data_IF_392059284419
#
_entry.id   IF_392059284419
#
_cell.length_a   1.000
_cell.length_b   1.000
_cell.length_c   1.000
_cell.angle_alpha   90.00
_cell.angle_beta   90.00
_cell.angle_gamma   90.00
#
_symmetry.space_group_name_H-M   'P 1'
#
loop_
_entity.id
_entity.type
_entity.pdbx_description
1 polymer ?
#
# COMPACT_ATOMS: atom_id res chain seq x y z
N UNK A 1 -5.66 -0.12 26.09
CA UNK A 1 -6.03 -1.53 26.39
C UNK A 1 -6.45 -1.59 27.32
N UNK A 2 -6.27 -1.18 28.53
CA UNK A 2 -7.41 -1.50 29.54
C UNK A 2 -8.77 -1.47 29.74
N UNK A 3 -9.14 0.40 28.99
CA UNK A 3 -10.52 0.33 28.51
C UNK A 3 -11.13 0.05 27.85
N UNK A 4 -10.41 -0.59 26.94
CA UNK A 4 -10.70 -1.30 25.64
C UNK A 4 -11.29 -2.91 26.40
N UNK A 5 -10.37 -3.55 27.01
CA UNK A 5 -10.89 -4.71 27.65
C UNK A 5 -11.84 -4.61 28.55
N UNK A 6 -11.78 -4.14 29.38
CA UNK A 6 -13.58 -3.61 30.21
C UNK A 6 -14.43 -3.26 29.82
N UNK A 7 -14.20 -3.02 28.14
CA UNK A 7 -15.47 -2.42 27.50
C UNK A 7 -16.37 -3.51 27.03
N UNK A 8 -15.51 -4.77 26.43
CA UNK A 8 -15.63 -6.13 25.58
C UNK A 8 -15.92 -7.06 26.92
N UNK A 9 -14.87 -7.05 28.39
CA UNK A 9 -15.75 -7.98 29.23
C UNK A 9 -16.78 -7.60 29.86
N UNK A 10 -17.62 -8.34 29.19
CA UNK A 10 -19.36 -8.19 29.32
C UNK A 10 -19.74 -9.04 31.19
N UNK A 11 -19.68 -10.12 31.29
CA UNK A 11 -19.40 -10.93 32.46
C UNK A 11 -18.49 -10.54 33.51
N UNK A 12 -17.58 -9.57 33.39
CA UNK A 12 -16.51 -9.41 34.68
C UNK A 12 -15.70 -10.28 35.14
N UNK A 13 -15.68 -11.23 34.33
CA UNK A 13 -14.80 -12.11 35.03
C UNK A 13 -13.16 -12.29 34.83
N UNK A 14 -12.69 -10.91 34.14
CA UNK A 14 -11.36 -10.91 34.16
C UNK A 14 -11.04 -11.81 32.57
N UNK A 15 -11.42 -12.28 31.59
CA UNK A 15 -11.30 -12.74 30.63
C UNK A 15 -12.23 -11.94 29.26
N UNK A 16 -11.48 -12.56 28.14
CA UNK A 16 -12.26 -12.50 27.07
C UNK A 16 -13.12 -13.90 26.64
N UNK A 17 -14.37 -13.99 26.50
CA UNK A 17 -14.49 -15.33 25.90
C UNK A 17 -14.81 -15.06 24.59
N UNK A 18 -14.96 -16.46 23.56
CA UNK A 18 -15.39 -15.67 21.70
C UNK A 18 -16.62 -15.05 21.42
N UNK A 19 -17.52 -14.58 22.25
CA UNK A 19 -18.68 -14.10 21.80
C UNK A 19 -18.46 -12.46 22.84
N UNK A 20 -17.60 -12.21 23.33
CA UNK A 20 -17.27 -10.70 23.91
C UNK A 20 -15.98 -10.40 22.85
N UNK A 21 -15.04 -11.46 22.09
CA UNK A 21 -14.37 -11.08 21.05
C UNK A 21 -14.85 -10.99 19.98
N UNK A 22 -15.93 -12.18 19.79
CA UNK A 22 -16.57 -11.42 18.16
C UNK A 22 -17.06 -10.10 18.52
N UNK A 23 -17.66 -9.35 20.03
CA UNK A 23 -18.08 -8.63 19.41
C UNK A 23 -16.79 -7.17 19.32
N UNK A 24 -16.09 -7.64 20.06
CA UNK A 24 -14.47 -6.26 19.45
C UNK A 24 -14.13 -6.56 17.80
N UNK A 25 -14.32 -7.80 17.20
CA UNK A 25 -14.11 -7.70 15.58
C UNK A 25 -15.41 -6.51 14.99
N UNK A 26 -16.63 -6.77 15.90
CA UNK A 26 -17.70 -6.11 15.09
C UNK A 26 -17.52 -4.78 15.60
N UNK A 27 -16.58 -3.95 16.37
CA UNK A 27 -16.62 -3.20 16.58
C UNK A 27 -14.99 -2.32 15.80
N UNK A 28 -13.97 -2.91 15.59
CA UNK A 28 -13.07 -3.01 14.94
C UNK A 28 -13.15 -2.62 13.56
N UNK A 29 -14.15 -3.60 12.84
CA UNK A 29 -14.30 -3.99 11.48
C UNK A 29 -15.78 -3.45 10.89
N UNK A 30 -15.29 -1.71 10.95
CA UNK A 30 -16.32 -0.94 10.40
C UNK A 30 -15.84 -0.37 8.80
N UNK A 31 -17.33 0.02 8.08
CA UNK A 31 -16.81 0.80 6.75
C UNK A 31 -16.88 2.38 7.50
N UNK A 32 -16.47 2.84 6.96
CA UNK A 32 -16.79 4.76 6.60
C UNK A 32 -18.43 5.19 7.95
N UNK A 33 -19.40 4.62 7.36
CA UNK A 33 -20.57 5.04 7.48
C UNK A 33 -20.99 3.69 9.01
N UNK A 34 -19.74 3.34 9.75
CA UNK A 34 -19.59 2.65 11.16
C UNK A 34 -21.06 1.44 10.81
N UNK A 35 -21.12 0.56 9.70
CA UNK A 35 -21.50 -0.74 9.55
C UNK A 35 -20.57 -1.65 9.77
N UNK A 36 -20.64 -2.62 10.15
CA UNK A 36 -19.97 -3.92 10.96
C UNK A 36 -20.01 -4.69 9.60
N UNK A 37 -18.73 -4.70 8.93
CA UNK A 37 -18.35 -6.06 7.99
C UNK A 37 -18.75 -7.48 8.48
N UNK A 38 -19.37 -8.20 7.74
CA UNK A 38 -19.58 -9.67 8.02
C UNK A 38 -18.23 -10.25 8.55
N UNK A 39 -17.66 -11.01 9.81
CA UNK A 39 -17.32 -11.95 9.98
C UNK A 39 -18.32 -13.02 10.68
N UNK A 40 -17.77 -14.15 10.08
CA UNK A 40 -18.50 -15.29 10.13
C UNK A 40 -17.73 -15.96 11.32
N UNK A 41 -17.99 -17.26 12.39
CA UNK A 41 -18.15 -17.96 12.96
C UNK A 41 -16.22 -18.33 12.76
N UNK A 42 -16.41 -19.01 12.23
CA UNK A 42 -14.82 -19.48 11.61
C UNK A 42 -14.05 -18.38 11.84
N UNK A 43 -14.24 -17.56 11.10
CA UNK A 43 -12.67 -16.28 10.96
C UNK A 43 -13.04 -15.93 12.14
N UNK A 44 -14.19 -16.09 13.25
CA UNK A 44 -13.83 -15.06 14.73
C UNK A 44 -12.89 -16.21 15.55
N UNK A 45 -13.21 -17.75 15.14
CA UNK A 45 -12.76 -18.83 15.81
C UNK A 45 -11.14 -18.52 15.26
N UNK A 46 -11.05 -18.60 14.23
CA UNK A 46 -9.50 -18.79 13.34
C UNK A 46 -8.46 -17.55 14.25
N UNK A 47 -9.31 -15.96 14.12
CA UNK A 47 -8.80 -15.25 14.72
C UNK A 47 -8.59 -14.94 16.40
N UNK A 48 -8.69 -16.00 16.47
CA UNK A 48 -9.52 -15.88 17.80
C UNK A 48 -8.28 -16.87 18.96
N UNK A 49 -7.71 -17.77 18.05
CA UNK A 49 -7.12 -19.02 18.52
C UNK A 49 -5.59 -18.11 18.31
N UNK A 50 -5.16 -17.50 17.50
CA UNK A 50 -3.70 -16.37 17.24
C UNK A 50 -3.33 -16.24 18.33
N UNK A 51 -4.55 -15.39 19.29
CA UNK A 51 -4.29 -15.03 20.42
C UNK A 51 -4.52 -15.42 21.76
N UNK A 52 -5.28 -17.00 21.50
CA UNK A 52 -5.48 -17.88 22.75
C UNK A 52 -4.66 -18.78 22.94
N UNK A 53 -3.25 -18.38 23.48
CA UNK A 53 -2.16 -19.22 23.59
C UNK A 53 -2.04 -20.15 24.44
N UNK A 54 -3.02 -20.14 25.46
CA UNK A 54 -3.33 -21.54 26.32
C UNK A 54 -4.23 -22.16 25.87
N UNK A 55 -4.94 -21.91 24.64
CA UNK A 55 -5.93 -22.48 24.26
C UNK A 55 -6.98 -23.69 25.49
N UNK A 56 -7.31 -22.62 26.70
CA UNK A 56 -8.49 -22.98 27.13
C UNK A 56 -9.69 -22.51 26.83
N UNK A 57 -9.97 -22.09 25.47
CA UNK A 57 -10.87 -20.74 25.20
C UNK A 57 -11.12 -19.86 25.93
N UNK A 58 -10.17 -18.97 26.55
CA UNK A 58 -10.45 -17.40 27.16
C UNK A 58 -9.26 -16.88 26.99
N UNK A 59 -9.79 -15.64 26.63
CA UNK A 59 -8.45 -14.42 26.02
C UNK A 59 -8.26 -13.65 27.61
N UNK A 60 -7.36 -14.31 28.22
CA UNK A 60 -6.79 -13.70 29.43
C UNK A 60 -6.21 -12.24 29.36
N UNK A 61 -5.39 -11.34 30.25
CA UNK A 61 -5.36 -9.94 30.14
C UNK A 61 -3.49 -9.69 29.35
N UNK A 62 -3.18 -11.18 29.46
CA UNK A 62 -1.46 -11.11 28.63
C UNK A 62 -1.52 -11.49 27.18
N UNK A 63 -2.56 -12.18 27.00
CA UNK A 63 -2.68 -12.60 25.74
C UNK A 63 -3.69 -11.29 25.10
N UNK A 64 -4.61 -10.62 25.26
CA UNK A 64 -5.08 -9.54 25.36
C UNK A 64 -4.13 -8.33 25.22
N UNK A 65 -3.01 -8.29 25.89
CA UNK A 65 -2.01 -7.12 25.53
C UNK A 65 -1.28 -7.54 24.44
N UNK A 66 -0.66 -8.81 24.61
CA UNK A 66 -0.59 -9.35 23.20
C UNK A 66 -0.66 -9.10 21.60
N UNK A 67 -2.48 -9.54 21.94
CA UNK A 67 -2.99 -8.77 20.61
C UNK A 67 -2.94 -7.96 20.26
N UNK A 68 -3.75 -7.07 21.27
CA UNK A 68 -3.40 -5.26 21.32
C UNK A 68 -1.66 -4.72 20.82
N UNK A 69 -1.15 -5.22 21.38
CA UNK A 69 0.47 -4.75 20.91
C UNK A 69 0.69 -4.75 19.55
N UNK A 70 0.25 -6.17 18.92
CA UNK A 70 0.46 -7.12 17.55
C UNK A 70 -0.10 -6.64 16.87
N UNK A 71 -1.29 -6.32 16.93
CA UNK A 71 -2.65 -6.57 16.31
C UNK A 71 -3.35 -5.14 16.37
N UNK A 72 -4.30 -5.06 17.29
CA UNK A 72 -5.62 -4.36 17.49
C UNK A 72 -4.31 -2.83 17.27
N UNK A 73 -3.83 -2.08 17.97
CA UNK A 73 -3.17 -0.99 17.96
C UNK A 73 -2.24 -0.73 16.39
N UNK A 74 -1.76 -1.65 16.13
CA UNK A 74 -1.41 -1.57 14.16
C UNK A 74 -2.72 -1.07 13.23
N UNK A 75 -3.95 -1.94 13.61
CA UNK A 75 -4.74 -1.54 12.42
C UNK A 75 -5.22 -0.33 13.07
N UNK A 76 -5.81 -0.27 14.09
CA UNK A 76 -6.07 1.40 14.59
C UNK A 76 -5.98 2.64 14.48
N UNK A 77 -4.43 2.15 14.20
CA UNK A 77 -3.14 3.46 14.34
C UNK A 77 -2.27 2.90 13.15
N UNK A 78 -2.49 2.90 11.66
CA UNK A 78 -1.66 2.63 10.51
C UNK A 78 -0.46 3.60 10.60
N UNK A 79 0.53 3.30 10.45
CA UNK A 79 1.67 4.27 9.81
C UNK A 79 1.36 4.10 8.40
N UNK A 80 0.89 5.62 7.56
CA UNK A 80 0.42 5.83 6.39
C UNK A 80 1.17 6.42 5.73
N UNK A 81 1.65 6.78 4.43
CA UNK A 81 2.35 7.23 3.40
C UNK A 81 1.49 7.54 2.31
N UNK A 82 2.19 8.59 1.25
CA UNK A 82 1.74 9.15 0.00
C UNK A 82 2.74 8.86 -0.42
N UNK A 83 2.92 8.32 -1.96
CA UNK A 83 3.98 7.83 -2.75
C UNK A 83 3.40 8.87 -3.60
N UNK A 84 4.24 10.00 -4.54
CA UNK A 84 3.95 10.77 -5.61
C UNK A 84 4.77 10.32 -6.90
N UNK A 85 4.48 9.67 -7.81
CA UNK A 85 5.40 9.36 -8.81
C UNK A 85 5.16 10.15 -9.94
N UNK A 86 6.37 10.09 -10.89
CA UNK A 86 6.33 10.71 -12.42
C UNK A 86 5.39 11.62 -12.49
N UNK A 87 5.03 12.74 -11.29
CA UNK A 87 4.56 14.28 -11.60
C UNK A 87 5.38 15.12 -11.82
N UNK A 88 5.93 15.17 -12.47
CA UNK A 88 6.67 16.19 -12.86
C UNK A 88 5.94 17.03 -14.43
N UNK A 89 6.56 18.32 -14.28
CA UNK A 89 6.25 19.21 -14.83
C UNK A 89 6.51 19.06 -16.40
N UNK A 90 7.90 18.34 -16.75
CA UNK A 90 8.10 17.89 -17.87
C UNK A 90 7.11 16.98 -18.58
N UNK A 91 6.67 15.87 -17.70
CA UNK A 91 5.65 14.82 -18.50
C UNK A 91 4.15 15.43 -18.44
N UNK A 92 3.84 16.72 -17.61
CA UNK A 92 2.31 17.78 -18.00
C UNK A 92 2.56 18.52 -19.24
N UNK A 93 3.90 19.67 -19.39
CA UNK A 93 3.90 20.59 -20.17
C UNK A 93 4.69 21.01 -20.73
N UNK A 94 5.93 19.62 -20.53
CA UNK A 94 7.74 20.12 -21.00
C UNK A 94 7.85 18.99 -22.25
N UNK A 95 8.85 18.41 -22.37
CA UNK A 95 8.93 17.83 -23.79
C UNK A 95 8.83 16.49 -23.57
N UNK A 96 8.29 15.68 -22.45
CA UNK A 96 7.89 14.55 -22.34
C UNK A 96 6.54 14.77 -22.26
N UNK A 97 5.78 15.72 -22.45
CA UNK A 97 4.30 15.97 -21.94
C UNK A 97 3.65 14.56 -22.57
N UNK A 98 2.91 14.01 -22.04
CA UNK A 98 1.81 12.81 -22.35
C UNK A 98 0.56 13.49 -22.75
N UNK A 99 0.35 14.41 -23.21
CA UNK A 99 -0.65 15.19 -23.86
C UNK A 99 -0.85 15.18 -25.17
N UNK A 100 0.47 14.56 -25.99
CA UNK A 100 0.52 13.69 -27.00
C UNK A 100 0.56 12.15 -27.48
N UNK A 101 0.37 11.72 -26.34
CA UNK A 101 0.50 10.21 -26.34
C UNK A 101 -0.65 9.33 -26.70
N UNK A 102 -0.77 8.57 -27.42
CA UNK A 102 -1.97 7.85 -28.16
C UNK A 102 -3.26 7.05 -26.84
N UNK A 103 -3.15 8.07 -25.49
CA UNK A 103 -4.05 7.86 -24.72
C UNK A 103 -4.86 8.90 -25.04
N UNK A 104 -4.35 10.07 -25.13
CA UNK A 104 -4.91 11.80 -25.19
C UNK A 104 -5.51 11.73 -24.16
N UNK A 105 -4.70 11.65 -22.46
CA UNK A 105 -4.60 12.00 -21.19
C UNK A 105 -4.32 13.49 -21.16
N UNK A 106 -4.94 14.30 -20.18
CA UNK A 106 -4.15 15.41 -19.46
C UNK A 106 -3.47 15.09 -18.29
N UNK A 107 -1.85 14.53 -18.59
CA UNK A 107 -1.16 14.59 -17.13
C UNK A 107 -1.75 15.64 -16.15
N UNK A 108 -2.15 16.75 -16.31
CA UNK A 108 -2.19 17.69 -15.06
C UNK A 108 -3.95 17.82 -15.14
N UNK A 109 -4.61 16.54 -14.85
CA UNK A 109 -5.61 16.23 -14.38
C UNK A 109 -5.18 15.49 -12.99
N UNK A 110 -4.00 14.85 -13.00
CA UNK A 110 -3.53 14.15 -11.64
C UNK A 110 -3.24 15.32 -10.16
N UNK A 111 -2.81 16.35 -10.60
CA UNK A 111 -2.41 17.09 -9.76
C UNK A 111 -3.29 17.97 -8.81
N UNK A 112 -5.26 17.90 -9.24
CA UNK A 112 -5.98 18.14 -8.32
C UNK A 112 -6.30 17.26 -7.46
N UNK A 113 -6.43 16.39 -7.66
CA UNK A 113 -6.88 14.90 -6.71
C UNK A 113 -5.76 14.62 -5.55
N UNK A 114 -4.41 14.88 -6.26
CA UNK A 114 -3.42 14.92 -5.38
C UNK A 114 -3.09 15.67 -4.69
N UNK A 115 -2.74 16.96 -4.95
CA UNK A 115 -3.16 17.96 -3.40
C UNK A 115 -4.62 18.31 -2.49
N UNK A 116 -5.66 17.16 -3.04
CA UNK A 116 -6.95 16.98 -2.21
C UNK A 116 -6.35 16.11 -1.63
N UNK A 117 -5.64 15.09 -1.80
CA UNK A 117 -5.44 13.93 -0.67
C UNK A 117 -4.08 14.22 0.16
N UNK A 118 -3.46 15.12 -0.26
CA UNK A 118 -2.59 15.84 0.70
C UNK A 118 -3.23 16.85 1.74
N UNK A 119 -4.36 17.16 1.64
CA UNK A 119 -4.84 18.48 2.35
C UNK A 119 -5.64 17.69 3.17
N UNK A 120 -6.51 16.86 2.70
CA UNK A 120 -7.55 16.03 3.69
C UNK A 120 -7.29 14.76 4.14
N UNK A 121 -5.81 13.95 3.84
CA UNK A 121 -6.22 12.68 4.56
C UNK A 121 -4.67 12.62 5.29
N UNK A 122 -4.46 12.96 6.79
CA UNK A 122 -3.42 13.17 7.66
C UNK A 122 -2.57 11.56 7.44
N UNK A 123 -1.59 11.64 6.35
CA UNK A 123 -0.60 11.21 6.21
C UNK A 123 0.69 10.89 6.82
N UNK A 124 1.51 10.19 7.60
CA UNK A 124 2.72 10.09 8.30
C UNK A 124 3.65 10.54 7.40
N UNK A 125 3.99 10.61 6.33
CA UNK A 125 4.52 11.03 5.31
C UNK A 125 4.07 11.56 3.66
N UNK A 126 4.72 12.33 2.98
CA UNK A 126 4.47 12.37 1.89
C UNK A 126 5.67 12.86 1.20
N UNK A 127 6.37 11.47 0.03
CA UNK A 127 6.76 11.47 -0.52
C UNK A 127 7.02 11.48 -2.43
N UNK A 128 7.85 12.31 -2.86
CA UNK A 128 7.99 12.70 -4.15
C UNK A 128 9.19 11.92 -4.92
N UNK A 129 8.93 11.26 -5.92
CA UNK A 129 9.66 10.35 -6.64
C UNK A 129 10.54 11.78 -7.55
N UNK A 130 11.34 11.57 -8.73
CA UNK A 130 11.98 12.03 -9.43
C UNK A 130 12.44 11.20 -10.56
N UNK A 131 11.80 11.38 -12.20
CA UNK A 131 12.55 10.34 -12.71
C UNK A 131 13.59 11.29 -13.22
N UNK A 132 14.55 10.95 -12.85
CA UNK A 132 16.23 11.25 -13.19
C UNK A 132 16.80 10.34 -13.89
N UNK A 133 17.75 10.50 -14.95
CA UNK A 133 18.60 9.88 -15.69
C UNK A 133 19.82 10.61 -15.99
N UNK A 134 20.75 10.15 -15.94
CA UNK A 134 21.76 11.09 -16.94
C UNK A 134 21.70 10.70 -18.30
N UNK A 135 22.30 12.02 -18.78
CA UNK A 135 22.21 11.82 -20.52
C UNK A 135 22.68 10.36 -21.80
N UNK A 136 23.60 9.77 -20.77
CA UNK A 136 24.05 8.68 -21.78
C UNK A 136 22.89 6.97 -21.38
N UNK A 137 22.02 7.34 -20.34
CA UNK A 137 21.00 6.29 -19.70
C UNK A 137 20.51 5.48 -20.74
N UNK A 138 20.39 4.06 -20.40
CA UNK A 138 19.45 3.46 -21.42
C UNK A 138 18.61 3.42 -21.58
N UNK A 139 17.72 4.02 -20.72
CA UNK A 139 16.20 4.61 -20.95
C UNK A 139 15.75 5.23 -22.31
N UNK A 140 16.88 6.12 -22.64
CA UNK A 140 17.03 7.07 -23.85
C UNK A 140 17.23 6.59 -25.47
N UNK A 141 16.09 6.07 -25.87
CA UNK A 141 15.84 5.68 -27.68
C UNK A 141 17.21 5.96 -27.91
N UNK A 142 17.28 7.36 -27.83
CA UNK A 142 18.73 8.13 -28.80
C UNK A 142 19.92 7.00 -28.08
N UNK A 143 20.13 6.73 -26.92
CA UNK A 143 21.50 5.98 -26.85
C UNK A 143 21.59 4.61 -26.78
N UNK A 144 20.71 3.91 -27.47
CA UNK A 144 20.57 2.35 -28.58
C UNK A 144 21.85 2.26 -28.97
N UNK A 145 22.25 3.15 -30.02
CA UNK A 145 23.46 2.85 -30.63
C UNK A 145 24.91 2.81 -30.09
N UNK A 146 24.86 3.32 -28.91
CA UNK A 146 26.17 3.72 -27.65
C UNK A 146 26.21 2.23 -27.50
N UNK A 147 24.98 1.22 -27.11
CA UNK A 147 25.03 0.29 -26.31
C UNK A 147 25.27 -1.08 -26.96
N UNK A 148 26.28 -2.00 -26.68
CA UNK A 148 26.18 -3.15 -27.16
C UNK A 148 24.64 -4.18 -26.70
N UNK A 149 24.46 -4.55 -27.97
CA UNK A 149 23.01 -5.42 -28.34
C UNK A 149 23.39 -7.06 -27.76
N UNK A 150 22.23 -7.54 -27.16
CA UNK A 150 22.63 -8.89 -26.97
C UNK A 150 22.69 -9.56 -28.27
N UNK A 151 23.63 -10.79 -28.54
CA UNK A 151 23.40 -11.63 -29.68
C UNK A 151 22.28 -12.03 -30.40
N UNK A 152 21.01 -12.40 -29.29
CA UNK A 152 19.95 -12.95 -29.87
C UNK A 152 18.76 -11.59 -30.28
N UNK A 153 19.12 -10.39 -29.99
CA UNK A 153 18.55 -9.48 -30.43
C UNK A 153 17.85 -9.29 -31.57
N UNK A 154 16.40 -9.75 -32.09
CA UNK A 154 16.16 -9.84 -33.13
C UNK A 154 15.51 -8.13 -33.59
N UNK A 155 16.41 -7.24 -33.23
CA UNK A 155 16.23 -5.94 -33.92
C UNK A 155 17.67 -4.94 -33.96
N UNK A 156 17.76 -4.69 -35.62
CA UNK A 156 18.62 -4.18 -35.38
C UNK A 156 18.91 -2.31 -34.98
N UNK A 157 19.90 -1.66 -35.12
CA UNK A 157 20.01 -0.06 -34.97
C UNK A 157 18.68 0.81 -34.72
N UNK A 158 18.10 0.17 -36.23
CA UNK A 158 17.42 1.45 -36.94
C UNK A 158 16.23 1.39 -37.21
N UNK A 159 15.49 0.53 -36.24
CA UNK A 159 14.23 0.24 -36.28
C UNK A 159 13.40 0.05 -35.29
N UNK A 160 13.62 1.00 -34.12
CA UNK A 160 13.52 0.70 -32.78
C UNK A 160 11.81 1.69 -32.50
N UNK A 161 11.00 1.54 -32.12
CA UNK A 161 9.97 2.34 -32.23
C UNK A 161 9.91 2.43 -30.51
N UNK A 162 9.08 3.30 -29.80
CA UNK A 162 8.98 3.33 -28.30
C UNK A 162 7.92 2.23 -28.19
N UNK A 163 7.86 1.53 -27.42
CA UNK A 163 7.60 0.51 -26.67
C UNK A 163 7.92 -1.02 -27.00
N UNK A 164 9.56 -1.30 -26.99
CA UNK A 164 10.09 -2.61 -26.46
C UNK A 164 10.66 -2.40 -25.24
N UNK A 165 10.63 -3.01 -24.21
CA UNK A 165 11.48 -3.54 -23.10
C UNK A 165 12.55 -4.17 -23.42
N UNK A 166 13.68 -3.57 -23.29
CA UNK A 166 15.44 -4.16 -24.10
C UNK A 166 15.63 -4.66 -22.24
N UNK A 167 16.07 -6.27 -22.36
CA UNK A 167 17.09 -6.65 -21.54
C UNK A 167 18.61 -6.34 -21.80
N UNK A 168 18.98 -5.22 -21.35
CA UNK A 168 20.39 -5.24 -21.20
C UNK A 168 21.41 -6.03 -19.78
N UNK A 169 22.01 -6.60 -20.86
CA UNK A 169 24.02 -7.28 -19.61
C UNK A 169 24.56 -5.88 -18.91
N UNK A 170 24.26 -5.78 -17.78
CA UNK A 170 25.59 -5.24 -17.21
C UNK A 170 26.90 -5.99 -17.04
N UNK A 171 27.67 -5.83 -18.32
CA UNK A 171 28.94 -6.70 -18.34
C UNK A 171 29.97 -5.38 -17.21
N UNK A 172 30.29 -5.65 -16.25
CA UNK A 172 31.61 -4.81 -15.44
C UNK A 172 32.98 -5.27 -16.29
#
# INVERSE_FOLDING_TARGET
MEACFKAFDKDEDNNLNISEFSSLLKALFRNDKGKPYSVDEQMCNDIFNIFNRQGDGSMNKEEFAFCWNNWVKKIVRPKSALLIVDVQNDFISGSLSIAECPAGENGEEVVAPINKLIDTVPFDMICYSLDWHPLDHISFVENVHTRKLASDSKFGCGRLYTITTYVYRHTG
#
